data_IF_162040047526
#
_entry.id   IF_162040047526
#
_cell.length_a   1.000
_cell.length_b   1.000
_cell.length_c   1.000
_cell.angle_alpha   90.00
_cell.angle_beta   90.00
_cell.angle_gamma   90.00
#
_symmetry.space_group_name_H-M   'P 1'
#
loop_
_entity.id
_entity.type
_entity.pdbx_description
1 polymer ?
#
# COMPACT_ATOMS: atom_id res chain seq x y z
N UNK A 1 4.01 11.39 13.42
CA UNK A 1 3.69 11.51 12.43
C UNK A 1 2.13 10.55 12.20
N UNK A 2 1.21 10.52 11.69
CA UNK A 2 -0.07 9.54 11.77
C UNK A 2 0.17 9.11 10.07
N UNK A 3 0.23 8.37 9.86
CA UNK A 3 0.23 7.70 8.35
C UNK A 3 -1.01 6.91 8.27
N UNK A 4 -2.00 7.85 7.45
CA UNK A 4 -3.25 7.44 7.36
C UNK A 4 -3.23 6.60 5.99
N UNK A 5 -3.41 5.06 6.02
CA UNK A 5 -3.42 4.05 4.97
C UNK A 5 -4.92 4.00 3.85
N UNK A 6 -5.52 4.81 3.46
CA UNK A 6 -6.54 5.00 2.53
C UNK A 6 -6.55 4.14 1.00
N UNK A 7 -7.35 3.45 1.20
CA UNK A 7 -7.61 1.99 -0.27
C UNK A 7 -8.07 2.46 -1.03
N UNK A 8 -7.58 2.59 -2.25
CA UNK A 8 -7.65 2.92 -3.67
C UNK A 8 -6.97 1.89 -4.27
N UNK A 9 -8.28 0.83 -5.51
CA UNK A 9 -7.67 -0.49 -6.13
C UNK A 9 -6.38 -1.31 -5.50
N UNK A 10 -6.96 -2.60 -4.97
CA UNK A 10 -6.41 -3.91 -4.74
C UNK A 10 -6.09 -4.25 -3.11
N UNK A 11 -5.82 -5.11 -2.78
CA UNK A 11 -5.80 -5.26 -0.78
C UNK A 11 -5.98 -4.49 -0.01
N UNK A 12 -7.14 -4.49 0.69
CA UNK A 12 -7.29 -4.57 1.76
C UNK A 12 -7.95 -5.37 2.79
N UNK A 13 -7.47 -5.88 3.82
CA UNK A 13 -7.87 -6.81 4.95
C UNK A 13 -6.97 -6.57 6.22
N UNK A 14 -6.97 -7.10 7.60
CA UNK A 14 -6.55 -6.36 8.79
C UNK A 14 -4.91 -7.19 8.20
N UNK A 15 -4.42 -8.39 8.09
CA UNK A 15 -3.59 -8.64 7.91
C UNK A 15 -2.44 -8.41 6.46
N UNK A 16 -3.12 -7.82 5.72
CA UNK A 16 -2.39 -6.90 4.60
C UNK A 16 -1.84 -5.41 5.47
N UNK A 17 -2.76 -4.79 6.06
CA UNK A 17 -2.54 -3.86 6.84
C UNK A 17 -0.98 -3.59 7.55
N UNK A 18 -0.86 -5.20 8.60
CA UNK A 18 0.34 -5.41 9.23
C UNK A 18 1.27 -5.24 8.52
N UNK A 19 1.53 -6.39 7.19
CA UNK A 19 2.46 -6.20 6.21
C UNK A 19 2.73 -5.32 5.21
N UNK A 20 2.32 -4.29 4.91
CA UNK A 20 2.45 -2.91 4.39
C UNK A 20 3.04 -2.67 5.80
N UNK A 21 2.66 -2.10 7.08
CA UNK A 21 3.24 -1.95 8.21
C UNK A 21 5.07 -2.16 8.34
N UNK A 22 4.89 -3.47 8.53
CA UNK A 22 6.43 -4.02 7.99
C UNK A 22 7.03 -4.03 7.02
N UNK A 23 7.02 -3.94 6.11
CA UNK A 23 7.46 -3.30 4.58
C UNK A 23 7.96 -2.10 5.15
N UNK A 24 7.06 -0.94 5.68
CA UNK A 24 7.19 0.29 5.95
C UNK A 24 8.66 0.37 6.93
N UNK A 25 8.39 -0.50 7.53
CA UNK A 25 9.62 -0.23 8.99
C UNK A 25 10.60 -0.71 8.25
N UNK A 26 10.57 -1.63 7.26
CA UNK A 26 12.31 -2.20 6.85
C UNK A 26 12.67 -1.27 5.61
N UNK A 27 11.77 -0.67 4.47
CA UNK A 27 12.09 0.34 3.60
C UNK A 27 12.51 1.22 3.72
N UNK A 28 11.97 2.44 4.96
CA UNK A 28 11.69 3.68 5.87
C UNK A 28 13.02 3.22 6.93
N UNK A 29 13.23 2.09 7.39
CA UNK A 29 14.24 2.30 8.71
C UNK A 29 13.99 2.61 9.80
N UNK A 30 12.18 3.31 10.11
CA UNK A 30 11.29 3.72 10.85
C UNK A 30 10.84 3.17 11.84
N UNK A 31 10.37 3.10 13.21
CA UNK A 31 10.00 2.14 13.93
C UNK A 31 8.26 1.97 13.31
N UNK A 32 7.68 3.18 12.51
CA UNK A 32 6.23 2.97 12.66
C UNK A 32 5.16 2.65 13.49
N UNK A 33 4.13 3.27 14.58
CA UNK A 33 3.92 2.79 15.77
C UNK A 33 2.26 2.27 14.86
N UNK A 34 2.14 0.92 15.43
CA UNK A 34 0.86 0.97 15.04
C UNK A 34 -0.09 0.78 16.03
N UNK A 35 -1.23 0.46 16.25
CA UNK A 35 -2.15 0.63 16.90
C UNK A 35 -3.71 0.54 15.87
N UNK A 36 -4.18 -0.84 16.34
CA UNK A 36 -5.25 -1.80 15.71
C UNK A 36 -6.79 -1.02 16.05
N UNK A 37 -7.22 -0.46 15.24
CA UNK A 37 -8.64 0.09 14.96
C UNK A 37 -9.62 -0.38 14.19
N UNK A 38 -10.45 -0.85 13.92
CA UNK A 38 -11.78 -1.23 13.05
C UNK A 38 -12.66 -0.19 12.40
N UNK A 39 -12.95 0.39 11.21
CA UNK A 39 -13.96 1.19 10.72
C UNK A 39 -14.64 0.55 10.43
N UNK A 40 -16.47 0.86 11.25
CA UNK A 40 -17.87 0.16 10.05
C UNK A 40 -18.08 0.81 8.93
N UNK A 41 -18.40 -0.44 8.22
CA UNK A 41 -18.52 -0.29 6.83
C UNK A 41 -17.27 -0.48 6.01
N UNK A 42 -16.43 -0.37 6.43
CA UNK A 42 -14.95 -1.54 6.20
C UNK A 42 -15.15 -3.21 5.92
N UNK A 43 -15.11 -3.64 4.77
CA UNK A 43 -15.32 -4.94 4.65
C UNK A 43 -13.56 -5.81 4.99
N UNK A 44 -14.01 -6.99 5.99
CA UNK A 44 -12.51 -7.71 6.14
C UNK A 44 -12.03 -8.23 4.88
N UNK A 45 -11.97 -8.40 3.86
CA UNK A 45 -11.12 -8.17 2.76
C UNK A 45 -11.51 -7.98 1.51
N UNK A 46 -10.85 -7.30 0.73
CA UNK A 46 -11.12 -6.92 -0.80
C UNK A 46 -10.04 -7.04 -1.36
N UNK A 47 -10.21 -8.43 -2.53
CA UNK A 47 -9.10 -8.61 -3.35
C UNK A 47 -9.51 -8.80 -4.85
N UNK A 48 -8.98 -8.48 -6.12
CA UNK A 48 -9.68 -8.01 -7.10
C UNK A 48 -8.55 -9.39 -7.45
N UNK A 49 -9.98 -10.34 -8.45
CA UNK A 49 -8.88 -10.99 -9.88
C UNK A 49 -8.75 -10.43 -10.98
N UNK A 50 -7.56 -10.79 -11.58
CA UNK A 50 -6.85 -9.92 -12.60
C UNK A 50 -6.91 -11.10 -13.44
N UNK A 51 -7.13 -11.75 -13.64
CA UNK A 51 -7.39 -13.48 -14.53
C UNK A 51 -7.90 -12.40 -16.15
N UNK A 52 -9.31 -11.75 -16.04
CA UNK A 52 -9.80 -11.25 -17.34
C UNK A 52 -8.80 -10.30 -18.29
N UNK A 53 -7.84 -9.38 -17.18
CA UNK A 53 -6.74 -8.26 -18.03
C UNK A 53 -5.88 -9.06 -18.44
N UNK A 54 -5.59 -10.35 -17.42
CA UNK A 54 -4.23 -10.82 -17.94
C UNK A 54 -4.69 -11.22 -19.24
N UNK A 55 -6.28 -12.26 -19.41
CA UNK A 55 -6.44 -12.95 -21.07
C UNK A 55 -7.02 -12.10 -21.93
N UNK A 56 -7.69 -11.13 -21.88
CA UNK A 56 -8.17 -10.19 -23.08
C UNK A 56 -7.18 -9.49 -23.41
N UNK A 57 -6.25 -8.78 -22.36
CA UNK A 57 -5.09 -7.91 -22.58
C UNK A 57 -3.89 -7.80 -22.89
N UNK A 58 -3.37 -9.83 -22.44
CA UNK A 58 -2.20 -9.91 -22.35
C UNK A 58 -0.97 -9.03 -21.33
N UNK A 59 -1.93 -8.41 -20.38
CA UNK A 59 -2.07 -7.63 -19.05
C UNK A 59 -0.90 -8.44 -18.05
N UNK A 60 0.06 -7.83 -17.49
CA UNK A 60 1.09 -8.27 -16.96
C UNK A 60 1.45 -7.20 -16.01
N UNK A 61 1.46 -7.44 -14.60
CA UNK A 61 1.63 -6.60 -13.52
C UNK A 61 3.32 -6.30 -13.39
N UNK A 62 3.87 -5.41 -13.72
CA UNK A 62 5.44 -5.12 -13.41
C UNK A 62 5.95 -4.43 -11.95
N UNK A 63 5.37 -4.88 -11.53
CA UNK A 63 5.57 -4.28 -10.11
C UNK A 63 4.10 -5.19 -9.07
N UNK A 64 4.77 -6.41 -8.80
CA UNK A 64 3.94 -7.19 -7.72
C UNK A 64 4.47 -7.10 -6.35
N UNK A 65 5.48 -6.49 -5.76
CA UNK A 65 6.07 -7.10 -4.62
C UNK A 65 5.96 -5.24 -3.95
N UNK A 66 5.69 -5.37 -2.79
CA UNK A 66 4.94 -4.42 -1.88
C UNK A 66 6.34 -3.93 -1.08
N UNK A 67 7.38 -3.93 -1.17
CA UNK A 67 8.51 -3.53 -0.45
C UNK A 67 8.78 -2.68 -1.57
N UNK A 68 8.89 -2.97 -2.97
CA UNK A 68 9.10 -2.27 -4.24
C UNK A 68 8.25 -1.03 -4.20
N UNK A 69 6.86 -1.22 -4.27
CA UNK A 69 6.15 -0.13 -4.44
C UNK A 69 5.83 0.73 -2.95
N UNK A 70 6.16 0.57 -1.82
CA UNK A 70 6.67 1.35 -0.33
C UNK A 70 7.83 1.90 -0.91
N UNK A 71 9.10 1.63 -1.52
CA UNK A 71 10.05 2.24 -1.77
C UNK A 71 10.01 3.43 -2.62
N UNK A 72 9.30 3.54 -4.02
CA UNK A 72 9.23 4.30 -4.66
C UNK A 72 8.28 5.19 -4.48
N UNK A 73 6.85 4.95 -3.21
CA UNK A 73 6.43 5.99 -2.83
C UNK A 73 6.94 6.87 -1.70
N UNK A 74 8.01 5.97 -0.86
CA UNK A 74 8.77 6.81 0.27
C UNK A 74 9.89 7.43 -0.40
N UNK A 75 10.67 7.00 -1.76
CA UNK A 75 11.25 7.87 -2.33
C UNK A 75 11.21 9.51 -2.83
N UNK A 76 9.79 9.37 -3.15
CA UNK A 76 8.94 10.64 -3.96
C UNK A 76 8.39 11.60 -2.43
N UNK A 77 8.15 10.84 -1.60
CA UNK A 77 7.61 11.42 0.03
C UNK A 77 8.60 12.33 0.64
N UNK A 78 9.82 11.55 0.53
CA UNK A 78 11.14 11.58 1.43
C UNK A 78 11.92 12.84 0.61
N UNK A 79 11.51 12.88 -0.68
CA UNK A 79 12.21 14.12 -1.05
C UNK A 79 10.98 15.70 -1.26
N UNK A 80 10.19 15.38 -1.49
CA UNK A 80 8.95 16.35 -1.62
C UNK A 80 7.95 16.48 -0.52
N UNK A 81 8.52 16.50 0.75
CA UNK A 81 8.00 16.71 1.98
C UNK A 81 6.28 17.83 2.17
N UNK A 82 6.17 18.59 0.98
CA UNK A 82 5.16 19.36 0.74
C UNK A 82 4.31 18.71 -0.47
N UNK A 83 4.63 17.94 -1.15
CA UNK A 83 4.13 17.76 -2.50
C UNK A 83 4.53 18.64 -3.27
N UNK A 84 3.70 18.40 -4.46
CA UNK A 84 4.29 19.51 -5.91
C UNK A 84 4.79 20.80 -5.41
N UNK A 85 5.17 21.57 -5.95
CA UNK A 85 5.01 23.02 -5.84
C UNK A 85 3.81 23.62 -6.85
N UNK A 86 3.21 24.75 -5.58
CA UNK A 86 2.17 25.22 -6.91
C UNK A 86 2.48 26.32 -7.83
#
# INVERSE_FOLDING_TARGET
MAILVLGGAGYIGSHMVDRLVEAGRKVTGHPIPLESAGRLGDSDTLVASSDKARQVFGWQPKFDNIEMIIETAWKWHSTHPNGYAD
#
